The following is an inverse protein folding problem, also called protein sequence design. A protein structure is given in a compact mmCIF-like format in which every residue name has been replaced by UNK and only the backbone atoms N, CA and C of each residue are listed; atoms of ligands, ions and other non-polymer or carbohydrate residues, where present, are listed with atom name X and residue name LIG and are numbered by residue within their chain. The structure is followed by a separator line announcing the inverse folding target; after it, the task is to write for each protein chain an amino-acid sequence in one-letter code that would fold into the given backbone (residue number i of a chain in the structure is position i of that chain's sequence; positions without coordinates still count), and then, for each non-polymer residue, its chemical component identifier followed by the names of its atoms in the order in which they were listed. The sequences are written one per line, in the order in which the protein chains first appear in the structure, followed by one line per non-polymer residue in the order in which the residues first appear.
data_IF_515236173985
#
_entry.id   IF_515236173985
#
_cell.length_a   1.000
_cell.length_b   1.000
_cell.length_c   1.000
_cell.angle_alpha   90.00
_cell.angle_beta   90.00
_cell.angle_gamma   90.00
#
_symmetry.space_group_name_H-M   'P 1'
#
loop_
_entity.id
_entity.type
_entity.pdbx_description
1 polymer ?
#
# COMPACT_ATOMS: atom_id res chain seq x y z
N UNK A 1 70.64 -18.66 7.42
CA UNK A 1 69.45 -19.96 7.28
C UNK A 1 69.20 -20.56 8.55
N UNK A 2 67.90 -20.32 8.62
CA UNK A 2 66.99 -21.43 9.46
C UNK A 2 65.33 -20.56 8.98
N UNK A 3 64.60 -21.83 8.59
CA UNK A 3 63.15 -21.55 8.61
C UNK A 3 62.55 -21.70 9.39
N UNK A 4 61.30 -20.98 9.21
CA UNK A 4 59.96 -21.19 9.90
C UNK A 4 59.13 -21.91 9.08
N UNK A 5 59.07 -23.01 9.78
CA UNK A 5 57.50 -23.79 9.30
C UNK A 5 56.29 -23.16 9.71
N UNK A 6 55.93 -22.77 8.66
CA UNK A 6 54.04 -22.74 9.13
C UNK A 6 53.23 -23.69 8.92
N UNK A 7 52.50 -23.52 10.23
CA UNK A 7 51.58 -24.73 10.11
C UNK A 7 49.93 -24.07 9.40
N UNK A 8 50.03 -25.02 8.38
CA UNK A 8 48.97 -24.85 7.50
C UNK A 8 47.46 -25.20 8.14
N UNK A 9 46.91 -23.82 8.51
CA UNK A 9 45.19 -24.44 9.38
C UNK A 9 44.12 -24.02 8.09
N UNK A 10 43.38 -24.92 7.63
CA UNK A 10 42.63 -25.28 7.30
C UNK A 10 41.44 -24.48 6.82
N UNK A 11 41.33 -24.21 5.58
CA UNK A 11 40.23 -23.64 4.79
C UNK A 11 38.89 -23.39 5.84
N UNK A 12 38.17 -22.05 6.23
CA UNK A 12 37.54 -21.64 6.23
C UNK A 12 36.76 -20.43 5.91
N UNK A 13 36.12 -20.39 4.33
CA UNK A 13 36.15 -19.24 3.64
C UNK A 13 34.20 -19.13 4.02
N UNK A 14 33.95 -17.82 4.14
CA UNK A 14 32.82 -17.47 4.98
C UNK A 14 31.24 -17.91 3.95
N UNK A 15 30.47 -18.61 4.31
CA UNK A 15 29.21 -19.04 3.00
C UNK A 15 28.84 -18.13 2.21
N UNK A 16 28.85 -16.66 2.92
CA UNK A 16 28.33 -15.44 2.07
C UNK A 16 28.66 -14.70 0.82
N UNK A 17 29.15 -14.88 -0.19
CA UNK A 17 29.09 -14.36 -1.47
C UNK A 17 27.79 -14.50 -1.59
N UNK A 18 26.67 -12.96 -2.34
CA UNK A 18 25.45 -13.55 -3.04
C UNK A 18 26.16 -13.25 -4.34
N UNK A 19 25.94 -14.43 -5.13
CA UNK A 19 25.72 -14.83 -6.62
C UNK A 19 24.91 -14.31 -7.18
N UNK A 20 24.51 -13.81 -7.83
CA UNK A 20 23.37 -12.84 -8.79
C UNK A 20 22.41 -14.12 -9.04
N UNK A 21 23.09 -15.11 -9.59
CA UNK A 21 22.15 -16.54 -9.53
C UNK A 21 20.89 -17.08 -8.75
N UNK A 22 21.40 -16.76 -7.26
CA UNK A 22 20.57 -16.90 -5.97
C UNK A 22 19.35 -15.98 -6.20
N UNK A 23 19.15 -14.77 -6.45
CA UNK A 23 18.47 -14.08 -6.97
C UNK A 23 16.97 -14.51 -7.75
N UNK A 24 17.08 -14.78 -8.92
CA UNK A 24 16.58 -15.81 -9.78
C UNK A 24 16.09 -16.91 -9.06
N UNK A 25 16.66 -17.79 -8.52
CA UNK A 25 16.35 -18.99 -7.54
C UNK A 25 14.92 -18.57 -6.50
N UNK A 26 15.46 -17.28 -5.53
CA UNK A 26 14.64 -16.85 -5.27
C UNK A 26 13.23 -16.51 -5.83
N UNK A 27 12.81 -15.94 -6.98
CA UNK A 27 12.22 -15.26 -7.03
C UNK A 27 10.82 -16.56 -7.93
N UNK A 28 12.24 -17.61 -8.29
CA UNK A 28 11.26 -18.93 -8.35
C UNK A 28 10.71 -19.90 -6.90
N UNK A 29 11.34 -19.29 -6.30
CA UNK A 29 10.58 -19.99 -5.01
C UNK A 29 9.31 -19.57 -4.32
N UNK A 30 8.92 -17.89 -5.07
CA UNK A 30 8.12 -17.31 -4.46
C UNK A 30 6.98 -18.19 -5.10
N UNK A 31 5.61 -18.29 -4.31
CA UNK A 31 4.20 -18.96 -4.53
C UNK A 31 3.70 -18.48 -5.17
N UNK A 32 3.45 -19.11 -6.16
CA UNK A 32 2.66 -18.28 -7.93
C UNK A 32 1.82 -17.10 -8.03
N UNK A 33 1.19 -17.33 -6.69
CA UNK A 33 0.74 -15.83 -6.13
C UNK A 33 0.94 -14.64 -5.93
N UNK A 34 2.33 -14.55 -6.09
CA UNK A 34 2.94 -13.20 -5.60
C UNK A 34 3.56 -12.89 -7.20
N UNK A 35 4.09 -13.84 -7.87
CA UNK A 35 4.01 -13.88 -9.46
C UNK A 35 2.94 -13.34 -9.98
N UNK A 36 1.32 -13.51 -9.69
CA UNK A 36 0.07 -12.93 -10.36
C UNK A 36 -0.01 -11.40 -9.60
N UNK A 37 0.01 -11.32 -8.44
CA UNK A 37 0.42 -9.55 -7.98
C UNK A 37 1.52 -9.04 -8.54
N UNK A 38 2.41 -9.60 -8.69
CA UNK A 38 3.45 -8.81 -9.25
C UNK A 38 3.25 -8.26 -11.13
N UNK A 39 2.44 -9.40 -11.72
CA UNK A 39 1.96 -8.99 -13.03
C UNK A 39 0.89 -8.27 -13.43
N UNK A 40 -0.26 -8.23 -12.10
CA UNK A 40 -1.59 -7.53 -11.58
C UNK A 40 -0.98 -6.28 -11.67
N UNK A 41 0.20 -5.70 -10.76
CA UNK A 41 1.02 -4.44 -10.41
C UNK A 41 1.47 -4.11 -12.21
N UNK A 42 2.64 -4.59 -12.26
CA UNK A 42 2.93 -4.10 -13.32
C UNK A 42 2.28 -3.63 -15.18
N UNK A 43 1.13 -5.37 -15.47
CA UNK A 43 0.11 -4.40 -15.97
C UNK A 43 -0.65 -3.07 -16.11
N UNK A 44 -1.25 -3.10 -14.30
CA UNK A 44 -1.86 -2.00 -14.34
C UNK A 44 -1.35 -0.67 -14.68
N UNK A 45 0.30 -0.55 -14.38
CA UNK A 45 1.38 0.33 -14.49
C UNK A 45 1.57 0.52 -16.12
N UNK A 46 1.34 -0.73 -16.67
CA UNK A 46 1.69 -0.43 -18.30
C UNK A 46 0.26 -0.23 -18.91
N UNK A 47 -0.56 -0.38 -18.74
CA UNK A 47 -1.37 0.35 -19.27
C UNK A 47 -2.22 1.40 -18.88
N UNK A 48 -1.61 1.60 -17.87
CA UNK A 48 -2.11 3.05 -17.66
C UNK A 48 -1.05 4.56 -18.66
N UNK A 49 -0.14 3.89 -18.52
CA UNK A 49 0.94 4.59 -19.09
C UNK A 49 0.89 4.66 -20.38
N UNK A 50 0.11 3.58 -21.23
CA UNK A 50 0.02 3.31 -22.46
C UNK A 50 -1.63 4.30 -22.92
N UNK A 51 -2.43 4.48 -22.09
CA UNK A 51 -3.67 4.84 -22.25
C UNK A 51 -3.73 6.33 -21.98
N UNK A 52 -2.53 6.51 -21.38
CA UNK A 52 -1.98 8.37 -21.24
C UNK A 52 -1.65 8.45 -22.36
N UNK A 53 -0.66 7.84 -23.51
CA UNK A 53 -0.60 7.88 -24.60
C UNK A 53 -1.83 7.90 -26.02
N UNK A 54 -1.84 6.86 -25.50
CA UNK A 54 -3.14 6.46 -26.76
C UNK A 54 -4.67 7.51 -26.42
N UNK A 55 -4.60 8.41 -25.96
CA UNK A 55 -5.91 9.75 -25.85
C UNK A 55 -5.00 10.63 -26.52
N UNK A 56 -3.77 10.58 -27.19
CA UNK A 56 -3.17 11.65 -27.73
C UNK A 56 -2.96 11.81 -29.68
N UNK A 57 -3.62 10.36 -30.18
CA UNK A 57 -3.43 9.76 -31.70
C UNK A 57 -5.13 9.78 -32.11
N UNK A 58 -5.50 10.74 -32.34
CA UNK A 58 -6.99 10.95 -33.22
C UNK A 58 -6.80 12.69 -32.99
N UNK A 59 -6.31 13.00 -33.89
CA UNK A 59 -6.94 13.95 -34.91
C UNK A 59 -5.73 14.25 -35.79
N UNK A 60 -6.20 13.67 -37.09
CA UNK A 60 -5.28 13.60 -38.49
C UNK A 60 -6.40 14.38 -39.20
N UNK A 61 -6.14 16.19 -39.05
CA UNK A 61 -6.99 17.41 -39.90
C UNK A 61 -6.03 18.41 -39.88
N UNK A 62 -5.22 18.80 -41.29
CA UNK A 62 -4.48 19.35 -41.44
C UNK A 62 -4.47 21.14 -40.90
N UNK A 63 -4.16 21.95 -40.25
CA UNK A 63 -3.66 23.16 -40.40
C UNK A 63 -2.37 23.65 -40.15
N UNK A 64 -1.93 24.12 -41.11
CA UNK A 64 -0.17 24.59 -40.60
C UNK A 64 -0.36 25.37 -39.82
N UNK A 65 0.25 25.67 -38.41
CA UNK A 65 0.49 26.37 -37.44
C UNK A 65 2.35 26.21 -36.86
N UNK A 66 2.53 26.98 -37.07
CA UNK A 66 4.40 27.35 -36.47
C UNK A 66 4.47 26.54 -34.87
N UNK A 67 5.88 25.69 -34.90
CA UNK A 67 6.30 24.93 -34.09
C UNK A 67 6.45 25.81 -32.71
N UNK A 68 5.17 26.06 -31.89
CA UNK A 68 4.98 27.07 -30.44
C UNK A 68 4.75 25.42 -29.74
N UNK A 69 5.99 25.72 -28.61
CA UNK A 69 6.14 25.16 -27.71
C UNK A 69 6.02 23.53 -26.99
N UNK A 70 6.42 22.79 -26.74
CA UNK A 70 6.04 21.51 -26.29
C UNK A 70 5.96 22.35 -24.78
N UNK A 71 4.57 22.18 -24.27
CA UNK A 71 4.21 22.70 -23.10
C UNK A 71 3.29 21.98 -22.92
N UNK A 72 3.29 20.59 -23.10
CA UNK A 72 2.12 19.76 -22.61
C UNK A 72 2.58 18.25 -21.85
N UNK A 73 3.88 17.95 -21.51
CA UNK A 73 4.73 16.62 -20.94
C UNK A 73 4.44 17.21 -19.45
N UNK A 74 2.81 16.71 -18.98
CA UNK A 74 2.82 16.30 -17.63
C UNK A 74 3.85 16.03 -16.48
N UNK A 75 5.25 16.98 -15.87
CA UNK A 75 6.21 16.68 -15.39
C UNK A 75 5.61 16.33 -13.98
N UNK A 76 5.41 14.94 -13.27
CA UNK A 76 5.29 14.57 -11.88
C UNK A 76 6.65 15.33 -11.35
N UNK A 77 7.00 15.93 -10.20
CA UNK A 77 8.00 15.48 -9.27
C UNK A 77 7.69 14.13 -8.42
N UNK A 78 8.70 13.20 -9.05
CA UNK A 78 8.58 11.60 -8.60
C UNK A 78 8.64 11.77 -6.91
N UNK A 79 8.15 10.89 -6.33
CA UNK A 79 8.50 10.38 -5.04
C UNK A 79 9.99 9.79 -5.14
N UNK A 80 11.01 10.33 -4.31
CA UNK A 80 12.25 9.84 -4.86
C UNK A 80 12.71 8.91 -3.45
N UNK A 81 13.42 8.31 -3.62
CA UNK A 81 13.65 7.43 -2.47
C UNK A 81 15.46 8.10 -1.81
N UNK A 82 14.84 9.51 -1.59
CA UNK A 82 16.31 10.19 -0.98
C UNK A 82 15.70 10.80 0.59
N UNK A 83 16.63 11.46 1.34
CA UNK A 83 16.50 11.71 2.81
C UNK A 83 15.35 12.44 2.75
N UNK A 84 14.26 13.22 2.23
CA UNK A 84 13.06 13.71 1.76
C UNK A 84 12.04 12.71 2.21
N UNK A 85 12.40 11.55 1.87
CA UNK A 85 10.84 10.52 1.55
C UNK A 85 11.38 9.65 2.72
N UNK A 86 12.55 9.77 3.31
CA UNK A 86 12.71 9.05 4.85
C UNK A 86 12.50 9.78 5.68
N UNK A 87 12.38 10.73 5.66
CA UNK A 87 11.57 12.14 6.89
C UNK A 87 10.67 12.33 6.36
N UNK A 88 9.67 11.30 5.50
CA UNK A 88 8.34 11.72 5.77
C UNK A 88 7.72 11.25 6.32
N UNK A 89 8.46 9.72 6.34
CA UNK A 89 7.62 8.91 7.64
C UNK A 89 7.69 9.43 8.76
N UNK A 90 8.21 10.57 9.53
CA UNK A 90 7.93 11.36 10.33
C UNK A 90 6.62 11.91 10.45
N UNK A 91 6.99 12.88 9.52
CA UNK A 91 5.97 14.03 8.95
C UNK A 91 4.93 13.15 8.81
N UNK A 92 4.42 12.52 8.21
CA UNK A 92 3.22 11.23 7.49
C UNK A 92 2.58 10.96 8.93
N UNK A 93 3.51 10.47 9.76
CA UNK A 93 2.86 9.52 11.04
C UNK A 93 2.20 10.50 12.07
N UNK A 94 3.41 11.40 12.18
CA UNK A 94 2.74 12.47 13.01
C UNK A 94 1.49 13.47 12.30
N UNK A 95 1.80 13.16 11.01
CA UNK A 95 0.03 13.74 10.59
C UNK A 95 -1.26 13.03 10.86
N UNK A 96 -1.03 11.77 10.67
CA UNK A 96 -1.50 10.90 11.07
C UNK A 96 -2.22 10.97 12.54
N UNK A 97 -1.22 10.79 13.77
CA UNK A 97 -1.64 10.98 14.92
C UNK A 97 -2.14 11.81 15.11
N UNK A 98 -1.74 13.28 14.65
CA UNK A 98 -2.57 14.45 14.82
C UNK A 98 -3.72 14.74 14.37
N UNK A 99 -3.89 14.13 13.57
CA UNK A 99 -4.89 14.01 12.84
C UNK A 99 -6.36 14.23 12.97
N UNK A 100 -7.06 13.74 14.41
CA UNK A 100 -8.01 13.91 15.16
C UNK A 100 -7.98 15.21 15.81
N UNK A 101 -6.95 16.10 16.02
CA UNK A 101 -7.03 17.23 16.23
C UNK A 101 -7.56 18.11 15.57
N UNK A 102 -7.36 18.01 14.02
CA UNK A 102 -7.73 18.77 13.04
C UNK A 102 -9.09 18.07 12.31
N UNK A 103 -9.72 17.47 12.99
CA UNK A 103 -10.74 16.79 12.37
C UNK A 103 -11.85 17.98 12.17
N UNK A 104 -12.74 18.62 11.02
CA UNK A 104 -13.63 18.70 11.01
C UNK A 104 -14.95 17.70 11.30
N UNK A 105 -16.25 18.90 11.55
CA UNK A 105 -17.26 18.02 11.55
C UNK A 105 -17.63 17.15 10.51
N UNK A 106 -17.22 16.61 9.18
CA UNK A 106 -17.84 15.84 8.47
C UNK A 106 -16.64 14.51 8.46
N UNK A 107 -15.29 14.70 9.00
CA UNK A 107 -14.54 14.05 9.46
C UNK A 107 -15.15 12.85 10.92
N UNK A 108 -15.24 13.79 11.92
CA UNK A 108 -15.77 13.49 12.93
C UNK A 108 -16.97 12.71 12.45
N UNK A 109 -17.94 12.59 11.78
CA UNK A 109 -18.86 12.35 10.99
C UNK A 109 -18.96 10.71 10.59
N UNK A 110 -17.63 10.46 9.78
CA UNK A 110 -16.94 9.47 9.20
C UNK A 110 -16.25 8.53 10.36
N UNK A 111 -15.78 9.31 11.11
CA UNK A 111 -15.19 8.62 12.46
C UNK A 111 -16.40 7.86 13.30
N UNK A 112 -17.46 8.76 13.65
CA UNK A 112 -18.61 8.60 14.32
C UNK A 112 -19.34 7.50 13.62
N UNK A 113 -19.10 7.06 12.64
CA UNK A 113 -19.82 5.91 11.73
C UNK A 113 -19.34 4.61 11.60
N UNK A 114 -17.64 4.58 11.49
CA UNK A 114 -17.50 3.64 11.71
C UNK A 114 -16.91 2.73 13.14
N UNK A 115 -16.68 4.21 14.10
CA UNK A 115 -17.14 3.49 15.54
C UNK A 115 -18.19 3.30 15.61
N UNK A 116 -19.36 3.66 15.39
CA UNK A 116 -20.57 3.46 15.76
C UNK A 116 -21.04 1.76 15.27
N UNK A 117 -20.53 1.67 13.97
CA UNK A 117 -20.74 0.52 13.28
C UNK A 117 -19.87 -0.75 13.82
N UNK A 118 -18.74 -0.68 14.08
CA UNK A 118 -18.02 -1.17 14.62
C UNK A 118 -18.65 -1.55 15.89
N UNK A 119 -18.91 -0.58 17.32
CA UNK A 119 -19.23 -0.82 18.66
C UNK A 119 -20.78 -1.58 18.39
N UNK A 120 -21.67 -1.68 17.62
CA UNK A 120 -22.98 -2.30 16.89
C UNK A 120 -22.71 -3.41 16.47
N UNK A 121 -21.75 -4.11 15.71
CA UNK A 121 -20.87 -4.94 15.54
C UNK A 121 -20.58 -6.06 16.40
N UNK A 122 -19.24 -5.17 17.36
CA UNK A 122 -19.32 -5.74 18.57
C UNK A 122 -20.39 -6.66 19.71
N UNK A 123 -21.12 -5.50 20.11
CA UNK A 123 -22.12 -5.81 20.88
C UNK A 123 -23.09 -6.84 20.34
N UNK A 124 -23.58 -6.46 19.13
CA UNK A 124 -24.81 -7.65 18.86
C UNK A 124 -24.62 -8.58 17.70
N UNK A 125 -23.15 -9.13 16.50
CA UNK A 125 -22.73 -9.01 15.30
C UNK A 125 -21.83 -10.28 15.70
N UNK A 126 -21.08 -9.95 16.34
CA UNK A 126 -19.47 -10.74 16.23
C UNK A 126 -19.96 -12.39 16.08
N UNK A 127 -20.33 -12.57 17.35
CA UNK A 127 -20.43 -14.05 17.64
C UNK A 127 -21.80 -14.76 16.61
N UNK A 128 -22.88 -13.94 16.23
CA UNK A 128 -23.71 -14.27 15.10
C UNK A 128 -22.55 -14.74 13.33
N UNK A 129 -21.71 -13.49 13.38
CA UNK A 129 -21.74 -13.51 12.08
C UNK A 129 -19.92 -15.02 12.27
N UNK A 130 -19.30 -15.04 13.53
CA UNK A 130 -18.72 -15.99 13.35
C UNK A 130 -18.92 -17.37 13.36
N UNK A 131 -20.67 -17.42 14.30
CA UNK A 131 -21.27 -19.17 14.26
C UNK A 131 -21.85 -19.14 12.54
N UNK A 132 -22.33 -18.28 12.14
CA UNK A 132 -22.30 -18.06 10.87
C UNK A 132 -21.41 -18.54 9.62
N UNK A 133 -19.88 -17.89 9.70
CA UNK A 133 -19.19 -17.97 8.78
C UNK A 133 -18.53 -19.70 9.22
N UNK A 134 -18.38 -20.02 10.66
CA UNK A 134 -17.81 -21.72 11.07
C UNK A 134 -18.78 -22.38 10.08
N UNK A 135 -19.85 -22.55 10.50
CA UNK A 135 -21.23 -23.50 10.19
C UNK A 135 -21.60 -23.61 8.51
N UNK A 136 -20.80 -22.42 7.53
CA UNK A 136 -21.09 -22.56 6.05
C UNK A 136 -19.47 -22.55 5.68
N UNK A 137 -18.76 -23.22 6.62
CA UNK A 137 -17.64 -23.37 5.97
C UNK A 137 -17.24 -24.27 5.02
N UNK A 138 -16.69 -24.42 3.89
CA UNK A 138 -16.94 -25.70 2.43
C UNK A 138 -15.09 -25.26 1.94
N UNK A 139 -14.95 -26.51 1.48
CA UNK A 139 -13.87 -26.53 0.33
C UNK A 139 -13.53 -25.35 -0.21
N UNK A 140 -14.45 -25.06 -1.07
CA UNK A 140 -14.36 -23.78 -1.48
C UNK A 140 -14.04 -22.68 -1.05
N UNK A 141 -14.74 -21.92 0.39
CA UNK A 141 -14.57 -21.30 0.95
C UNK A 141 -12.89 -21.09 1.76
N UNK A 142 -12.81 -22.22 1.87
CA UNK A 142 -11.36 -22.48 1.97
C UNK A 142 -9.89 -22.19 1.13
N UNK A 143 -10.39 -22.90 0.18
CA UNK A 143 -9.37 -22.31 -1.33
C UNK A 143 -9.54 -21.03 -1.72
N UNK A 144 -10.52 -20.48 -1.81
CA UNK A 144 -10.73 -19.09 -1.83
C UNK A 144 -10.45 -17.92 -0.55
N UNK A 145 -10.27 -18.27 0.52
CA UNK A 145 -9.69 -17.84 1.49
C UNK A 145 -7.77 -17.91 1.41
N UNK A 146 -7.20 -19.14 0.94
CA UNK A 146 -6.17 -19.48 0.91
C UNK A 146 -5.70 -18.72 -0.03
N UNK A 147 -6.47 -18.10 -1.43
CA UNK A 147 -5.72 -17.60 -2.56
C UNK A 147 -5.42 -16.01 -1.90
N UNK A 148 -6.39 -15.42 -1.35
CA UNK A 148 -6.45 -13.71 -0.86
C UNK A 148 -5.90 -13.74 0.41
N UNK A 149 -5.60 -14.60 0.87
CA UNK A 149 -4.72 -14.73 2.02
C UNK A 149 -3.48 -13.65 2.29
N UNK A 150 -2.45 -13.70 1.29
CA UNK A 150 -1.46 -13.09 0.85
C UNK A 150 -1.73 -11.37 0.71
N UNK A 151 -2.49 -11.43 0.28
CA UNK A 151 -3.31 -9.78 0.34
C UNK A 151 -3.17 -8.97 1.75
N UNK A 152 -3.43 -9.64 2.93
CA UNK A 152 -3.41 -9.11 4.23
C UNK A 152 -2.09 -9.72 4.83
N UNK A 153 -1.25 -10.48 4.24
CA UNK A 153 0.30 -10.87 5.37
C UNK A 153 1.16 -9.80 4.61
N UNK A 154 1.71 -8.96 5.70
CA UNK A 154 2.25 -7.98 5.73
C UNK A 154 3.74 -8.48 5.03
N UNK A 155 4.05 -9.87 5.47
CA UNK A 155 5.81 -10.16 4.69
C UNK A 155 4.93 -10.23 3.43
N UNK A 156 4.21 -10.64 3.05
CA UNK A 156 4.25 -10.69 1.31
C UNK A 156 4.47 -9.46 0.64
N UNK A 157 3.69 -8.80 1.93
CA UNK A 157 3.47 -7.40 0.80
C UNK A 157 4.65 -6.48 0.89
N UNK A 158 5.45 -6.78 2.04
CA UNK A 158 6.86 -5.84 2.04
C UNK A 158 7.69 -6.35 1.00
N UNK A 159 7.55 -7.58 0.50
CA UNK A 159 8.40 -8.23 -0.60
C UNK A 159 7.75 -7.32 -1.96
N UNK A 160 6.03 -7.90 -2.24
CA UNK A 160 5.40 -7.17 -3.23
C UNK A 160 5.93 -5.29 -3.70
N UNK A 161 5.89 -4.84 -2.85
CA UNK A 161 6.47 -3.14 -2.57
C UNK A 161 7.35 -3.02 -2.92
N UNK A 162 8.81 -3.90 -2.40
CA UNK A 162 9.46 -3.72 -3.01
C UNK A 162 10.03 -4.04 -4.47
N UNK A 163 9.89 -5.50 -4.65
CA UNK A 163 9.50 -5.72 -6.63
C UNK A 163 8.84 -4.67 -7.11
N UNK A 164 7.63 -4.21 -6.40
CA UNK A 164 6.82 -2.96 -7.24
C UNK A 164 8.21 -2.07 -7.57
N UNK A 165 8.80 -1.22 -6.10
CA UNK A 165 9.46 -0.38 -6.65
C UNK A 165 10.99 -0.55 -7.76
N UNK A 166 11.53 -1.65 -7.06
CA UNK A 166 12.41 -2.55 -8.37
C UNK A 166 12.37 -2.40 -9.77
N UNK A 167 10.84 -2.81 -10.11
CA UNK A 167 10.34 -2.73 -11.26
C UNK A 167 10.71 -1.18 -11.93
N UNK A 168 9.93 -0.44 -11.25
CA UNK A 168 9.65 0.95 -11.44
C UNK A 168 11.06 1.65 -12.04
N UNK A 169 12.14 1.04 -11.06
CA UNK A 169 13.43 1.76 -11.34
C UNK A 169 13.94 0.65 -12.44
N UNK A 170 14.15 -0.45 -12.68
CA UNK A 170 14.37 -1.10 -13.98
C UNK A 170 13.98 -0.85 -15.06
N UNK A 171 12.63 -0.79 -15.16
CA UNK A 171 12.09 -0.03 -16.16
C UNK A 171 11.98 1.71 -16.48
N UNK A 172 12.65 2.14 -15.69
CA UNK A 172 12.06 4.23 -15.44
C UNK A 172 11.00 4.16 -15.30
N UNK A 173 9.85 3.68 -15.11
CA UNK A 173 8.29 4.06 -14.73
C UNK A 173 8.29 4.65 -13.61
N UNK A 174 8.26 5.76 -13.44
CA UNK A 174 8.11 7.09 -12.32
C UNK A 174 6.60 6.74 -11.46
N UNK A 175 5.48 5.98 -11.97
CA UNK A 175 4.31 5.67 -11.42
C UNK A 175 4.61 4.39 -10.47
N UNK A 176 5.19 3.49 -11.51
CA UNK A 176 5.59 2.28 -10.66
C UNK A 176 6.22 2.48 -9.50
N UNK A 177 7.41 3.12 -9.62
CA UNK A 177 8.22 3.57 -8.34
C UNK A 177 7.74 3.83 -7.16
N UNK A 178 6.95 5.20 -7.77
CA UNK A 178 5.80 6.13 -6.37
C UNK A 178 4.97 4.62 -5.82
N UNK A 179 3.91 4.34 -6.67
CA UNK A 179 3.25 2.94 -5.81
C UNK A 179 3.99 2.25 -5.11
N UNK A 180 4.85 1.98 -5.49
CA UNK A 180 6.16 0.76 -4.78
C UNK A 180 6.31 1.34 -3.75
N UNK A 181 6.81 2.73 -3.45
CA UNK A 181 6.97 3.47 -2.25
C UNK A 181 6.42 3.73 -1.49
N UNK A 182 4.74 4.36 -2.02
CA UNK A 182 3.15 4.46 -1.46
C UNK A 182 2.75 3.19 -0.45
N UNK A 183 2.82 1.93 -1.19
CA UNK A 183 2.34 1.23 -0.35
C UNK A 183 3.47 0.80 0.47
N UNK A 184 4.54 1.04 0.38
CA UNK A 184 5.80 0.48 1.49
C UNK A 184 5.66 1.40 2.71
N UNK A 185 5.32 2.70 2.60
CA UNK A 185 5.35 3.75 3.87
C UNK A 185 3.72 3.46 4.45
N UNK A 186 3.01 2.88 3.67
CA UNK A 186 1.46 2.91 3.95
C UNK A 186 1.38 1.36 5.22
N UNK A 187 1.94 0.88 4.17
CA UNK A 187 2.10 -0.40 5.42
C UNK A 187 2.79 -0.44 6.55
N UNK A 188 3.69 0.28 6.53
CA UNK A 188 5.04 0.53 7.80
C UNK A 188 3.99 1.50 8.43
N UNK A 189 3.32 2.58 8.69
CA UNK A 189 2.59 3.46 9.15
C UNK A 189 1.41 2.59 9.78
N UNK A 190 1.01 2.05 9.24
CA UNK A 190 -0.31 0.82 9.36
C UNK A 190 0.47 -0.08 10.54
N UNK A 191 0.89 -0.48 9.99
CA UNK A 191 1.62 -2.04 10.46
C UNK A 191 2.08 -1.04 12.03
N UNK A 192 2.66 -0.38 12.62
CA UNK A 192 3.47 0.39 13.64
C UNK A 192 2.00 0.73 14.68
N UNK A 193 1.52 1.56 14.02
CA UNK A 193 0.08 1.97 14.60
C UNK A 193 -0.92 0.83 15.14
N UNK A 194 -1.00 -0.21 14.00
CA UNK A 194 -2.27 -1.50 14.51
C UNK A 194 -1.04 -2.06 15.99
N UNK A 195 -0.28 -2.04 15.58
CA UNK A 195 0.89 -3.27 17.10
C UNK A 195 0.67 -2.29 18.08
N UNK A 196 0.56 -1.26 18.22
CA UNK A 196 0.73 -0.25 19.25
C UNK A 196 -1.40 -0.19 19.79
N UNK A 197 -2.14 -0.60 19.23
CA UNK A 197 -3.46 -0.77 19.41
C UNK A 197 -3.41 -1.77 19.68
N UNK A 198 -3.01 -2.91 19.11
CA UNK A 198 -2.87 -4.48 19.61
C UNK A 198 -2.10 -4.44 20.85
N UNK A 199 -1.00 -4.29 21.21
CA UNK A 199 -0.72 -4.15 22.48
C UNK A 199 -1.82 -3.69 23.69
N UNK A 200 -1.99 -2.83 23.28
CA UNK A 200 -2.91 -2.15 23.86
C UNK A 200 -4.73 -2.60 24.82
N UNK A 201 -5.15 -3.35 23.79
CA UNK A 201 -6.18 -3.86 23.69
C UNK A 201 -6.31 -5.05 24.21
N UNK A 202 -5.52 -5.92 23.62
CA UNK A 202 -5.34 -7.28 23.98
C UNK A 202 -6.51 -8.50 23.79
N UNK A 203 -7.42 -8.35 22.75
CA UNK A 203 -8.43 -9.14 22.43
C UNK A 203 -8.35 -10.44 22.29
N UNK A 204 -8.95 -11.11 22.75
CA UNK A 204 -8.59 -12.70 22.48
C UNK A 204 -9.34 -13.42 21.14
N UNK A 205 -8.78 -14.11 19.95
CA UNK A 205 -8.88 -14.41 19.00
C UNK A 205 -10.44 -15.85 19.37
N UNK A 206 -11.29 -15.70 17.95
CA UNK A 206 -12.17 -16.59 18.11
C UNK A 206 -12.06 -18.01 18.08
N UNK A 207 -11.00 -18.45 17.34
CA UNK A 207 -9.87 -19.97 17.12
C UNK A 207 -9.57 -20.59 18.57
N UNK A 208 -9.82 -19.59 19.81
CA UNK A 208 -9.32 -19.69 21.01
C UNK A 208 -10.43 -20.09 21.80
N UNK A 209 -11.69 -20.26 21.27
CA UNK A 209 -12.95 -20.63 22.06
C UNK A 209 -13.31 -19.35 23.14
N UNK A 210 -12.90 -17.82 22.89
CA UNK A 210 -12.99 -17.03 23.61
C UNK A 210 -14.36 -16.45 22.75
N UNK A 211 -15.03 -15.45 23.82
CA UNK A 211 -16.29 -15.10 23.38
C UNK A 211 -16.02 -13.27 22.60
N UNK A 212 -16.95 -12.61 21.92
CA UNK A 212 -16.55 -11.31 21.43
C UNK A 212 -16.00 -10.86 22.24
N UNK A 213 -16.23 -10.72 23.74
CA UNK A 213 -15.98 -9.42 24.59
C UNK A 213 -14.87 -9.87 25.93
N UNK A 214 -14.15 -10.84 25.52
CA UNK A 214 -12.99 -11.73 26.15
C UNK A 214 -11.54 -10.49 25.60
N UNK A 215 -10.98 -9.92 26.87
CA UNK A 215 -9.76 -8.83 26.60
C UNK A 215 -9.06 -9.29 28.14
N UNK A 216 -7.82 -9.93 27.32
CA UNK A 216 -6.87 -10.22 28.09
C UNK A 216 -5.78 -8.50 28.74
N UNK A 217 -6.23 -7.19 27.71
CA UNK A 217 -5.69 -6.32 28.27
C UNK A 217 -4.16 -6.22 27.91
N UNK A 218 -3.49 -5.33 28.31
CA UNK A 218 -2.16 -4.73 27.77
C UNK A 218 -1.04 -6.58 27.84
N UNK A 219 -1.03 -7.25 26.98
CA UNK A 219 -0.07 -8.52 27.37
C UNK A 219 0.67 -8.43 25.81
N UNK A 220 1.69 -9.07 25.92
CA UNK A 220 2.79 -9.52 24.68
C UNK A 220 1.69 -10.51 23.58
N UNK A 221 2.43 -10.29 22.12
CA UNK A 221 1.25 -11.57 21.69
C UNK A 221 2.26 -12.67 21.60
N UNK A 222 1.12 -13.86 20.90
CA UNK A 222 0.81 -13.68 19.61
C UNK A 222 -0.86 -13.73 19.62
N UNK A 223 -1.64 -14.22 21.14
CA UNK A 223 -3.06 -14.41 20.66
C UNK A 223 -4.11 -12.89 20.77
N UNK A 224 -3.43 -12.25 20.37
CA UNK A 224 -4.51 -11.03 19.92
C UNK A 224 -5.42 -10.64 18.76
N UNK A 225 -6.72 -10.39 18.55
CA UNK A 225 -7.10 -10.37 17.46
C UNK A 225 -7.60 -8.76 17.01
N UNK A 226 -8.00 -7.69 18.09
CA UNK A 226 -8.19 -6.96 17.51
C UNK A 226 -7.23 -5.74 17.43
N UNK A 227 -6.47 -4.64 16.53
CA UNK A 227 -7.60 -4.64 15.41
C UNK A 227 -6.86 -5.83 14.37
N UNK A 228 -7.65 -6.16 13.24
CA UNK A 228 -7.24 -7.19 12.21
C UNK A 228 -6.17 -6.47 11.50
N UNK A 229 -4.79 -7.08 11.49
CA UNK A 229 -3.61 -6.67 10.67
C UNK A 229 -3.75 -6.92 9.25
N UNK A 230 -4.45 -8.37 8.62
CA UNK A 230 -4.79 -8.15 7.94
C UNK A 230 -5.61 -7.64 6.73
N UNK A 231 -6.92 -6.88 7.36
CA UNK A 231 -7.55 -5.99 7.21
C UNK A 231 -6.70 -4.36 6.63
N UNK A 232 -6.22 -4.03 7.65
CA UNK A 232 -5.17 -2.98 7.80
C UNK A 232 -4.30 -2.82 6.62
N UNK A 233 -3.83 -3.92 6.09
CA UNK A 233 -2.58 -4.93 5.14
C UNK A 233 -3.62 -4.48 3.92
N UNK A 234 -4.54 -5.42 3.89
CA UNK A 234 -5.20 -5.16 2.47
C UNK A 234 -6.09 -3.94 2.08
N UNK A 235 -6.92 -3.44 2.85
CA UNK A 235 -7.56 -1.83 2.41
C UNK A 235 -5.71 -0.90 2.38
N UNK A 236 -5.18 -0.91 3.30
CA UNK A 236 -4.00 0.45 2.64
C UNK A 236 -3.61 0.00 1.14
N UNK A 237 -2.92 -1.39 1.05
CA UNK A 237 -2.86 -2.03 -0.06
C UNK A 237 -4.16 -0.81 -1.05
N UNK A 238 -5.26 -1.41 -1.66
CA UNK A 238 -6.18 -1.04 -1.91
C UNK A 238 -6.59 0.21 -1.91
N UNK A 239 -6.36 1.01 -1.00
CA UNK A 239 -6.27 2.54 -0.81
C UNK A 239 -5.00 2.73 -2.20
N UNK A 240 -4.01 2.43 -1.95
CA UNK A 240 -2.86 3.13 -2.36
C UNK A 240 -3.52 2.98 -4.43
N UNK A 241 -3.73 1.57 -4.23
CA UNK A 241 -4.07 1.48 -6.00
C UNK A 241 -5.35 2.15 -6.27
N UNK A 242 -6.36 2.24 -5.21
CA UNK A 242 -7.39 3.18 -5.94
C UNK A 242 -7.26 4.34 -6.53
N UNK A 243 -6.20 5.24 -5.42
CA UNK A 243 -6.03 6.79 -5.43
C UNK A 243 -4.98 6.92 -6.41
N UNK A 244 -4.68 6.11 -6.63
CA UNK A 244 -3.19 6.06 -7.73
C UNK A 244 -3.83 5.34 -9.02
N UNK A 245 -4.30 4.79 -9.37
CA UNK A 245 -5.22 4.69 -10.78
C UNK A 245 -6.77 4.83 -10.50
N UNK A 246 -7.01 6.03 -9.93
CA UNK A 246 -8.73 6.39 -10.23
C UNK A 246 -9.53 6.31 -11.03
N UNK A 247 -8.43 7.10 -12.21
CA UNK A 247 -8.72 7.55 -13.70
C UNK A 247 -9.36 6.08 -14.53
N UNK A 248 -8.92 4.61 -13.93
CA UNK A 248 -9.66 3.48 -14.50
C UNK A 248 -10.72 2.99 -13.42
N UNK A 249 -11.76 3.74 -13.95
CA UNK A 249 -13.26 3.16 -12.76
C UNK A 249 -13.57 1.68 -12.22
N UNK A 250 -12.76 0.96 -12.99
CA UNK A 250 -12.75 -0.72 -12.55
C UNK A 250 -11.74 -1.16 -11.45
N UNK A 251 -10.69 -0.16 -11.13
CA UNK A 251 -9.52 -0.40 -10.21
C UNK A 251 -9.61 -0.01 -9.00
N UNK A 252 -10.43 0.63 -8.50
CA UNK A 252 -10.76 0.68 -6.96
C UNK A 252 -11.73 -0.25 -6.46
N UNK A 253 -12.53 -0.84 -7.95
CA UNK A 253 -13.88 -1.31 -7.34
C UNK A 253 -12.99 -2.78 -7.36
N UNK A 254 -11.73 -3.62 -7.85
CA UNK A 254 -11.37 -4.81 -7.65
C UNK A 254 -10.53 -4.48 -6.90
N UNK A 255 -9.74 -3.37 -6.58
CA UNK A 255 -9.13 -3.02 -5.52
C UNK A 255 -9.83 -3.39 -3.78
N UNK A 256 -10.98 -2.98 -3.82
CA UNK A 256 -11.44 -2.60 -2.56
C UNK A 256 -12.46 -4.10 -2.49
N UNK A 257 -12.88 -4.48 -3.51
CA UNK A 257 -13.26 -6.10 -3.29
C UNK A 257 -12.36 -7.11 -3.25
N UNK A 258 -10.83 -7.68 -3.55
CA UNK A 258 -10.14 -8.06 -3.39
C UNK A 258 -9.55 -8.30 -1.49
N UNK A 259 -9.39 -6.43 -1.37
CA UNK A 259 -9.36 -6.35 0.16
C UNK A 259 -10.64 -6.77 1.41
N UNK A 260 -12.07 -6.88 0.63
CA UNK A 260 -12.91 -7.32 1.55
C UNK A 260 -13.05 -9.33 1.38
N UNK A 261 -12.84 -9.68 0.39
CA UNK A 261 -12.40 -11.44 0.21
C UNK A 261 -11.44 -11.41 1.33
N UNK A 262 -10.00 -10.62 1.61
CA UNK A 262 -8.95 -10.86 2.54
C UNK A 262 -9.65 -10.46 3.95
N UNK A 263 -10.83 -9.63 4.41
CA UNK A 263 -11.55 -9.98 5.12
C UNK A 263 -12.14 -11.19 5.57
N UNK A 264 -13.04 -11.66 4.51
CA UNK A 264 -14.05 -12.81 4.60
C UNK A 264 -13.07 -13.87 4.90
N UNK A 265 -12.05 -13.52 4.20
CA UNK A 265 -11.32 -15.37 4.60
C UNK A 265 -10.39 -15.26 5.82
N UNK A 266 -10.27 -14.08 6.58
CA UNK A 266 -10.26 -13.82 8.39
C UNK A 266 -11.20 -14.46 9.06
N UNK A 267 -12.39 -14.18 8.42
CA UNK A 267 -13.80 -15.08 9.47
C UNK A 267 -13.60 -16.67 8.84
N UNK A 268 -13.57 -16.66 7.64
CA UNK A 268 -13.56 -18.46 7.41
C UNK A 268 -12.39 -19.00 8.37
N UNK A 269 -11.00 -18.21 8.40
CA UNK A 269 -10.21 -18.65 9.31
C UNK A 269 -10.08 -18.77 11.02
N UNK A 270 -11.53 -18.35 11.20
CA UNK A 270 -11.63 -18.11 12.73
C UNK A 270 -10.90 -17.26 13.35
N UNK A 271 -10.37 -16.45 12.59
CA UNK A 271 -8.88 -15.72 13.01
C UNK A 271 -9.15 -14.01 13.70
N UNK A 272 -10.14 -14.01 13.56
CA UNK A 272 -11.13 -12.32 13.55
C UNK A 272 -11.96 -12.43 14.09
N UNK A 273 -12.28 -11.42 15.12
CA UNK A 273 -14.13 -11.14 14.46
C UNK A 273 -14.84 -9.73 13.88
N UNK A 274 -15.69 -10.07 13.71
CA UNK A 274 -16.15 -8.69 12.33
C UNK A 274 -15.83 -7.12 12.87
N UNK A 275 -16.09 -6.59 13.99
CA UNK A 275 -15.65 -5.74 14.27
C UNK A 275 -13.96 -5.23 14.44
N UNK A 276 -13.31 -6.42 14.53
CA UNK A 276 -11.78 -6.07 14.22
C UNK A 276 -11.37 -5.93 13.33
N UNK A 277 -12.09 -6.40 11.84
CA UNK A 277 -12.02 -6.55 10.48
C UNK A 277 -12.62 -4.65 10.31
N UNK A 278 -13.55 -4.42 10.38
CA UNK A 278 -13.81 -3.49 10.25
C UNK A 278 -13.08 -2.04 10.61
N UNK A 279 -12.67 -2.22 12.26
CA UNK A 279 -11.49 -1.50 12.69
C UNK A 279 -10.54 -0.84 12.37
N UNK A 280 -9.84 -2.46 11.19
CA UNK A 280 -8.59 -2.99 10.63
C UNK A 280 -8.61 -2.02 9.31
N UNK A 281 -9.68 -2.60 8.86
CA UNK A 281 -10.04 -2.03 7.52
C UNK A 281 -10.08 -0.35 7.00
N UNK A 282 -11.08 0.20 8.05
CA UNK A 282 -11.19 1.65 8.43
C UNK A 282 -9.41 2.22 8.88
N UNK A 283 -8.95 1.45 9.46
CA UNK A 283 -6.69 2.16 9.73
C UNK A 283 -6.19 2.00 8.73
N UNK A 284 -6.34 0.88 7.92
CA UNK A 284 -5.85 0.46 6.46
C UNK A 284 -6.23 1.98 5.60
N UNK A 285 -7.59 2.58 5.33
CA UNK A 285 -8.27 3.15 4.55
C UNK A 285 -7.67 4.40 4.72
N UNK A 286 -7.79 5.34 5.77
CA UNK A 286 -7.44 6.20 6.21
C UNK A 286 -6.59 6.70 6.43
N UNK A 287 -5.37 5.74 7.13
CA UNK A 287 -3.96 5.95 6.92
C UNK A 287 -3.42 6.37 5.41
N UNK A 288 -3.88 5.23 4.69
CA UNK A 288 -3.22 5.33 3.71
C UNK A 288 -3.09 6.25 2.41
N UNK A 289 -4.76 6.65 2.70
CA UNK A 289 -5.32 8.14 2.32
C UNK A 289 -4.83 9.07 2.34
N UNK A 290 -4.09 9.49 4.03
CA UNK A 290 -4.08 10.39 4.21
C UNK A 290 -2.10 10.55 3.82
N UNK A 291 -1.84 9.31 3.66
CA UNK A 291 -0.31 9.22 3.65
C UNK A 291 0.11 9.75 1.77
N UNK A 292 -1.25 8.86 0.72
CA UNK A 292 -1.41 9.40 -0.34
C UNK A 292 -1.60 10.94 -0.89
N UNK A 293 -2.20 11.35 -0.12
CA UNK A 293 -2.94 12.53 -0.13
C UNK A 293 -2.02 13.90 0.53
N UNK A 294 -0.49 13.62 0.98
CA UNK A 294 0.74 13.90 1.72
C UNK A 294 1.64 14.07 0.38
N UNK A 295 1.17 13.02 -0.44
CA UNK A 295 2.22 12.96 -1.40
C UNK A 295 1.62 13.39 -2.50
N UNK A 296 0.98 14.40 -2.78
CA UNK A 296 0.33 14.76 -4.03
C UNK A 296 1.43 14.98 -5.68
N UNK A 297 0.39 14.13 -6.34
CA UNK A 297 1.09 14.67 -7.90
C UNK A 297 0.53 15.74 -8.18
N UNK A 298 2.31 16.59 -8.24
CA UNK A 298 2.51 17.86 -8.15
C UNK A 298 2.52 17.81 -9.88
N UNK A 299 2.02 18.24 -10.85
CA UNK A 299 2.39 18.79 -12.21
C UNK A 299 3.18 19.99 -11.81
N UNK A 300 4.51 20.03 -12.21
CA UNK A 300 5.54 21.13 -11.30
C UNK A 300 4.87 23.04 -11.94
N UNK A 301 5.06 23.61 -10.70
CA UNK A 301 4.36 24.73 -11.37
C UNK A 301 4.72 25.59 -12.06
N UNK A 302 3.81 25.81 -13.47
CA UNK A 302 4.11 26.37 -14.15
C UNK A 302 5.19 27.75 -13.85
N UNK A 303 6.60 27.59 -14.21
CA UNK A 303 7.62 28.48 -14.06
C UNK A 303 6.30 30.06 -15.07
N UNK A 304 6.09 30.91 -14.20
CA UNK A 304 5.32 32.45 -14.85
C UNK A 304 6.47 32.72 -16.12
N UNK A 305 5.97 32.22 -17.40
CA UNK A 305 6.98 32.69 -18.57
C UNK A 305 6.95 33.85 -17.95
N UNK A 306 8.00 35.05 -17.73
CA UNK A 306 8.54 36.20 -18.30
C UNK A 306 8.35 36.13 -19.66
N UNK A 307 7.46 37.09 -20.36
CA UNK A 307 7.72 36.98 -22.00
C UNK A 307 8.67 38.17 -22.18
N UNK A 308 9.26 38.35 -22.27
CA UNK A 308 9.73 39.84 -23.12
C UNK A 308 9.37 40.36 -24.07
N UNK A 309 8.92 40.66 -24.30
CA UNK A 309 7.57 41.32 -25.86
C UNK A 309 8.43 42.86 -26.15
N UNK A 310 9.10 42.84 -27.76
CA UNK A 310 10.02 43.64 -28.48
C UNK A 310 8.94 43.97 -29.19
N UNK A 311 8.30 45.20 -29.21
CA UNK A 311 7.63 45.88 -30.16
C UNK A 311 8.72 46.91 -30.34
N UNK A 312 8.06 48.01 -31.21
CA UNK A 312 8.99 48.73 -32.48
C UNK A 312 8.96 50.29 -31.12
N UNK A 313 8.07 50.50 -30.13
CA UNK A 313 8.71 51.25 -28.98
C UNK A 313 9.36 50.40 -27.59
N UNK A 314 10.53 49.50 -27.47
CA UNK A 314 10.92 49.25 -26.72
C UNK A 314 10.59 47.72 -25.77
N UNK A 315 11.36 47.03 -25.30
CA UNK A 315 10.64 45.47 -24.25
C UNK A 315 10.30 45.88 -23.25
N UNK A 316 8.65 44.96 -23.24
CA UNK A 316 7.99 45.02 -22.55
C UNK A 316 7.97 43.43 -21.54
N UNK A 317 7.80 43.38 -19.81
CA UNK A 317 7.70 42.34 -19.51
C UNK A 317 6.54 41.93 -19.28
N UNK A 318 5.57 40.86 -19.15
CA UNK A 318 4.45 40.90 -19.39
C UNK A 318 4.77 39.14 -18.12
N UNK A 319 4.01 39.63 -17.40
CA UNK A 319 3.70 38.35 -15.79
C UNK A 319 2.64 37.48 -16.03
#
# INVERSE_FOLDING_TARGET
MLSCRALALNGYEPPWKPSFSNFTLLLMKLPPYLILLFWLFTSAGAYAQISGDSLQTDSLTQAVVLPLSEDSARRYEPVKPNWTYVKSYWYDTKAVVTSPFRWKGQDWAKAGTIIGVAALSYAFADGRIQKFSQEHKSHFTNTASEIVDPLGNGRYLWITSGLVFLHGQIFHNDKTTRVGLLILESQLINGVLGQVVKLAAGRKRPWDGARPHEWAGPQYPPFHSFPSGHAQTSFALATVIAEEFKDIKAVPIISYSLATLTCLSRLNANAHWFSDLLVGAAMGHFISKTIVRRHPEHPLKKRSKVALDFNGQGATLRF
#
